data_IF_116074777207
#
_entry.id   IF_116074777207
#
_cell.length_a   1.000
_cell.length_b   1.000
_cell.length_c   1.000
_cell.angle_alpha   90.00
_cell.angle_beta   90.00
_cell.angle_gamma   90.00
#
_symmetry.space_group_name_H-M   'P 1'
#
loop_
_entity.id
_entity.type
_entity.pdbx_description
1 polymer ?
#
# COMPACT_ATOMS: atom_id res chain seq x y z
N UNK A 1 25.85 -17.44 18.63
CA UNK A 1 26.72 -18.61 18.74
C UNK A 1 27.15 -18.64 20.11
N UNK A 2 27.08 -20.24 20.44
CA UNK A 2 27.53 -20.73 21.76
C UNK A 2 29.26 -20.70 21.30
N UNK A 3 30.05 -20.24 22.19
CA UNK A 3 31.46 -20.64 21.75
C UNK A 3 31.36 -22.14 21.64
N UNK A 4 32.37 -22.47 20.96
CA UNK A 4 33.01 -24.42 20.51
C UNK A 4 33.50 -24.59 22.23
N UNK A 5 32.67 -25.72 22.39
CA UNK A 5 32.94 -26.12 23.09
C UNK A 5 32.58 -26.33 24.48
N UNK A 6 30.89 -25.70 24.99
CA UNK A 6 29.56 -25.86 25.55
C UNK A 6 28.87 -27.16 25.81
N UNK A 7 28.70 -28.00 26.47
CA UNK A 7 27.83 -29.50 25.96
C UNK A 7 26.70 -28.58 25.97
N UNK A 8 25.14 -29.30 25.28
CA UNK A 8 24.17 -28.75 25.46
C UNK A 8 23.69 -29.09 26.90
N UNK A 9 24.32 -30.22 27.52
CA UNK A 9 23.34 -30.26 29.23
C UNK A 9 24.20 -29.34 29.69
N UNK A 10 24.97 -28.48 29.91
CA UNK A 10 25.15 -26.93 30.22
C UNK A 10 24.32 -25.92 29.90
N UNK A 11 23.38 -26.04 29.17
CA UNK A 11 22.28 -25.39 28.70
C UNK A 11 20.65 -24.98 30.07
N UNK A 12 20.25 -24.08 30.66
CA UNK A 12 18.87 -24.50 31.23
C UNK A 12 17.91 -24.84 30.14
N UNK A 13 16.82 -25.52 30.71
CA UNK A 13 15.82 -26.25 29.45
C UNK A 13 15.05 -25.37 29.08
N UNK A 14 15.06 -24.02 29.64
CA UNK A 14 13.97 -23.50 28.83
C UNK A 14 14.48 -22.52 27.72
N UNK A 15 16.12 -22.32 27.81
CA UNK A 15 16.57 -22.42 26.23
C UNK A 15 16.57 -23.37 25.97
N UNK A 16 16.97 -24.61 25.79
CA UNK A 16 17.13 -26.01 25.19
C UNK A 16 16.09 -25.86 24.48
N UNK A 17 14.83 -25.76 25.01
CA UNK A 17 13.52 -25.88 24.69
C UNK A 17 13.05 -24.69 23.77
N UNK A 18 13.46 -23.49 23.37
CA UNK A 18 13.46 -22.83 22.48
C UNK A 18 13.74 -22.67 21.44
N UNK A 19 15.33 -23.51 21.27
CA UNK A 19 16.27 -23.39 20.15
C UNK A 19 16.03 -25.03 19.40
N UNK A 20 15.80 -25.80 19.92
CA UNK A 20 15.84 -27.50 19.76
C UNK A 20 14.42 -28.39 20.29
N UNK A 21 14.06 -29.15 19.43
CA UNK A 21 12.45 -29.82 19.75
C UNK A 21 13.09 -30.97 18.86
N UNK A 22 12.15 -32.41 19.00
CA UNK A 22 11.94 -33.47 18.13
C UNK A 22 12.60 -33.50 16.65
N UNK A 23 12.05 -32.59 16.18
CA UNK A 23 11.70 -32.62 14.92
C UNK A 23 12.56 -31.23 14.07
N UNK A 24 13.15 -30.35 14.49
CA UNK A 24 13.09 -29.26 14.44
C UNK A 24 13.80 -28.35 15.09
N UNK A 25 15.53 -27.10 14.43
CA UNK A 25 15.97 -26.42 15.45
C UNK A 25 16.05 -25.13 14.51
N UNK A 26 15.87 -24.18 15.72
CA UNK A 26 16.13 -22.88 15.83
C UNK A 26 17.32 -22.35 15.91
N UNK A 27 17.72 -21.93 14.33
CA UNK A 27 19.34 -20.78 14.69
C UNK A 27 18.13 -19.34 14.21
N UNK A 28 19.25 -18.49 15.46
CA UNK A 28 18.92 -17.34 15.77
C UNK A 28 19.62 -15.81 15.01
N UNK A 29 19.54 -15.46 14.15
CA UNK A 29 20.17 -14.36 13.30
C UNK A 29 20.14 -13.12 13.55
N UNK A 30 20.87 -12.00 14.39
CA UNK A 30 20.56 -10.83 14.38
C UNK A 30 22.04 -9.98 13.59
N UNK A 31 20.87 -9.12 12.84
CA UNK A 31 21.40 -8.68 11.95
C UNK A 31 21.30 -6.97 12.18
N UNK A 32 22.55 -6.08 12.17
CA UNK A 32 22.55 -4.62 12.81
C UNK A 32 21.91 -4.39 11.34
N UNK A 33 20.43 -3.88 10.86
CA UNK A 33 19.99 -2.89 9.55
C UNK A 33 18.77 -2.60 10.21
N UNK A 34 18.36 -1.50 9.14
CA UNK A 34 16.82 -1.18 9.00
C UNK A 34 16.66 -2.43 8.74
N UNK A 35 15.36 -2.72 9.12
CA UNK A 35 14.77 -4.07 8.99
C UNK A 35 14.00 -4.28 7.30
N UNK A 36 13.98 -3.05 6.69
CA UNK A 36 13.40 -2.35 5.26
C UNK A 36 14.59 -1.73 4.36
N UNK A 37 15.78 -2.15 4.38
CA UNK A 37 16.57 -1.63 3.53
C UNK A 37 16.94 -2.60 2.79
N UNK A 38 17.62 -2.02 1.52
CA UNK A 38 17.96 -2.99 0.08
C UNK A 38 19.06 -3.67 0.63
N UNK A 39 20.10 -3.50 1.36
CA UNK A 39 21.31 -4.20 2.42
C UNK A 39 20.46 -4.98 3.04
N UNK A 40 19.66 -5.31 3.45
CA UNK A 40 19.20 -6.46 4.63
C UNK A 40 18.10 -7.17 3.76
N UNK A 41 17.95 -6.99 2.68
CA UNK A 41 17.21 -7.56 1.78
C UNK A 41 17.87 -8.49 1.17
N UNK A 42 18.66 -8.32 0.53
CA UNK A 42 20.36 -8.64 0.17
C UNK A 42 20.77 -9.33 0.96
N UNK A 43 20.92 -9.65 2.54
CA UNK A 43 21.32 -10.25 3.07
C UNK A 43 20.26 -11.58 3.44
N UNK A 44 18.86 -11.15 3.70
CA UNK A 44 17.80 -12.56 3.22
C UNK A 44 17.95 -13.48 2.28
N UNK A 45 17.95 -12.61 1.07
CA UNK A 45 18.92 -13.27 -0.54
C UNK A 45 19.96 -14.04 -0.02
N UNK A 46 21.11 -13.96 0.31
CA UNK A 46 22.25 -14.29 0.30
C UNK A 46 22.00 -15.68 1.47
N UNK A 47 21.10 -15.55 2.71
CA UNK A 47 20.86 -16.24 3.60
C UNK A 47 20.34 -17.55 2.51
N UNK A 48 19.02 -17.22 2.03
CA UNK A 48 18.06 -18.21 1.56
C UNK A 48 18.69 -19.09 0.39
N UNK A 49 20.41 -18.50 -0.32
CA UNK A 49 20.42 -19.32 -0.96
C UNK A 49 22.00 -19.74 -0.21
N UNK A 50 22.38 -19.50 0.78
CA UNK A 50 22.92 -20.46 1.98
C UNK A 50 22.31 -21.56 2.21
N UNK A 51 21.01 -21.40 2.64
CA UNK A 51 20.14 -22.64 3.21
C UNK A 51 19.73 -23.63 2.36
N UNK A 52 19.59 -23.31 0.64
CA UNK A 52 19.15 -23.71 -0.48
C UNK A 52 20.38 -25.06 -0.62
N UNK A 53 21.61 -24.33 -0.47
CA UNK A 53 22.89 -24.83 -0.75
C UNK A 53 23.06 -26.12 0.10
N UNK A 54 22.81 -25.63 1.74
CA UNK A 54 23.17 -27.40 2.64
C UNK A 54 21.82 -27.73 3.31
N UNK A 55 21.01 -27.50 2.69
CA UNK A 55 19.83 -28.00 3.56
C UNK A 55 18.87 -28.26 1.98
N UNK A 56 18.91 -28.68 0.48
CA UNK A 56 18.40 -28.68 -0.32
C UNK A 56 17.22 -29.69 -0.18
N UNK A 57 16.95 -30.56 0.85
CA UNK A 57 15.94 -31.97 0.80
C UNK A 57 15.19 -31.27 2.33
N UNK A 58 15.80 -30.12 2.48
CA UNK A 58 14.76 -30.38 3.95
C UNK A 58 13.92 -29.19 3.82
N UNK A 59 12.77 -29.42 5.08
CA UNK A 59 11.65 -28.21 5.13
C UNK A 59 12.84 -26.95 5.69
N UNK A 60 12.82 -26.51 5.33
CA UNK A 60 13.39 -24.63 6.13
C UNK A 60 12.71 -23.73 6.04
N UNK A 61 13.09 -22.62 7.18
CA UNK A 61 11.95 -21.44 6.91
C UNK A 61 12.78 -20.57 7.74
N UNK A 62 12.74 -19.54 6.44
CA UNK A 62 13.59 -18.21 7.13
C UNK A 62 12.37 -17.18 7.60
N UNK A 63 12.17 -16.80 8.91
CA UNK A 63 11.24 -15.96 9.55
C UNK A 63 11.88 -15.23 10.32
N UNK A 64 11.15 -13.67 10.18
CA UNK A 64 11.60 -12.71 10.50
C UNK A 64 10.98 -11.39 9.73
N UNK A 65 11.45 -9.93 10.50
CA UNK A 65 11.17 -8.72 10.04
C UNK A 65 11.38 -8.71 8.33
N UNK A 66 12.40 -8.86 8.30
CA UNK A 66 13.11 -8.54 6.63
C UNK A 66 12.45 -9.78 6.15
N UNK A 67 12.77 -10.69 6.06
CA UNK A 67 12.11 -12.02 4.90
C UNK A 67 11.18 -11.69 4.69
N UNK A 68 9.75 -11.77 5.96
CA UNK A 68 8.50 -11.23 6.05
C UNK A 68 8.25 -10.51 4.99
N UNK A 69 8.68 -9.18 5.43
CA UNK A 69 8.78 -7.74 4.65
C UNK A 69 8.87 -8.14 3.23
N UNK A 70 9.90 -8.73 2.37
CA UNK A 70 10.65 -8.60 1.69
C UNK A 70 9.33 -9.78 0.35
N UNK A 71 8.87 -10.79 0.96
CA UNK A 71 8.03 -11.93 0.91
C UNK A 71 7.06 -11.06 0.40
N UNK A 72 6.73 -10.05 1.39
CA UNK A 72 5.34 -9.75 1.03
C UNK A 72 5.50 -8.41 -0.05
N UNK A 73 6.33 -7.73 -0.04
CA UNK A 73 7.00 -7.16 -1.04
C UNK A 73 6.80 -7.72 -2.27
N UNK A 74 7.35 -8.90 -2.38
CA UNK A 74 7.79 -9.44 -4.05
C UNK A 74 6.59 -9.52 -4.17
N UNK A 75 5.16 -10.26 -3.37
CA UNK A 75 4.07 -10.30 -3.67
C UNK A 75 2.90 -9.26 -4.17
N UNK A 76 3.51 -8.69 -3.56
CA UNK A 76 1.92 -7.57 -3.28
C UNK A 76 2.07 -6.76 -4.37
N UNK A 77 3.28 -5.82 -4.71
CA UNK A 77 3.61 -4.97 -5.71
C UNK A 77 3.31 -5.67 -7.50
N UNK A 78 3.37 -7.15 -7.84
CA UNK A 78 2.80 -7.69 -9.44
C UNK A 78 1.05 -7.37 -9.08
N UNK A 79 0.80 -7.88 -7.81
CA UNK A 79 -0.60 -7.96 -7.64
C UNK A 79 -1.19 -6.69 -7.29
N UNK A 80 -0.50 -5.47 -6.97
CA UNK A 80 -1.46 -3.85 -6.92
C UNK A 80 -1.08 -3.36 -8.24
N UNK A 81 -0.15 -3.71 -9.64
CA UNK A 81 -0.30 -3.44 -10.71
C UNK A 81 -1.76 -3.91 -11.09
N UNK A 82 -1.57 -5.34 -11.09
CA UNK A 82 -2.84 -6.00 -11.66
C UNK A 82 -3.99 -5.60 -11.16
N UNK A 83 -4.42 -5.31 -9.77
CA UNK A 83 -5.08 -4.94 -9.58
C UNK A 83 -5.69 -3.39 -9.67
N UNK A 84 -4.65 -2.63 -9.55
CA UNK A 84 -4.79 -1.33 -10.15
C UNK A 84 -5.59 -1.12 -11.39
N UNK A 85 -5.20 -1.69 -12.52
CA UNK A 85 -5.30 -1.86 -14.14
C UNK A 85 -6.70 -2.54 -13.99
N UNK A 86 -7.27 -3.34 -13.06
CA UNK A 86 -8.34 -4.23 -13.38
C UNK A 86 -9.06 -3.17 -13.26
N UNK A 87 -8.96 -2.35 -11.90
CA UNK A 87 -10.20 -1.66 -11.30
C UNK A 87 -9.95 -0.14 -12.02
N UNK A 88 -9.05 0.52 -12.49
CA UNK A 88 -9.00 1.34 -13.45
C UNK A 88 -10.20 1.31 -14.69
N UNK A 89 -9.82 0.14 -15.06
CA UNK A 89 -10.56 -0.50 -16.48
C UNK A 89 -11.72 -0.61 -16.22
N UNK A 90 -12.26 -0.93 -15.28
CA UNK A 90 -13.30 -1.71 -14.59
C UNK A 90 -14.37 -0.08 -14.39
N UNK A 91 -13.65 1.03 -13.91
CA UNK A 91 -14.47 2.46 -13.56
C UNK A 91 -14.29 3.21 -15.36
N UNK A 92 -13.22 2.89 -15.80
CA UNK A 92 -13.64 3.27 -17.22
C UNK A 92 -14.61 2.81 -17.81
N UNK A 93 -14.90 1.53 -17.86
CA UNK A 93 -15.74 0.73 -18.64
C UNK A 93 -17.44 1.25 -17.88
N UNK A 94 -17.73 1.31 -16.57
CA UNK A 94 -18.77 1.84 -16.13
C UNK A 94 -18.68 3.49 -16.61
N UNK A 95 -18.19 4.01 -16.80
CA UNK A 95 -18.14 5.70 -17.37
C UNK A 95 -18.95 5.41 -18.70
N UNK A 96 -17.77 4.58 -19.45
CA UNK A 96 -18.35 5.02 -20.44
C UNK A 96 -19.75 4.55 -20.80
N UNK A 97 -20.40 3.59 -20.04
CA UNK A 97 -21.48 2.32 -20.32
C UNK A 97 -22.65 3.62 -19.66
N UNK A 98 -22.46 4.57 -18.70
CA UNK A 98 -23.46 5.29 -18.07
C UNK A 98 -23.07 6.62 -18.84
N UNK A 99 -22.84 7.37 -19.44
CA UNK A 99 -22.19 8.47 -20.37
C UNK A 99 -22.84 7.65 -21.94
N UNK A 100 -22.36 6.84 -22.41
CA UNK A 100 -22.10 6.50 -23.43
C UNK A 100 -21.47 7.07 -24.61
N UNK A 101 -20.32 7.29 -24.19
CA UNK A 101 -18.62 8.16 -24.46
C UNK A 101 -17.21 7.54 -24.38
N UNK A 102 -16.18 7.73 -25.00
CA UNK A 102 -15.66 6.57 -25.01
C UNK A 102 -14.72 7.51 -24.65
N UNK A 103 -14.29 8.90 -24.40
CA UNK A 103 -13.66 9.93 -23.97
C UNK A 103 -13.74 10.44 -22.76
N UNK A 104 -14.69 10.07 -22.27
CA UNK A 104 -15.31 10.85 -20.73
C UNK A 104 -14.54 10.12 -19.83
N UNK A 105 -14.56 8.90 -20.12
CA UNK A 105 -13.34 7.86 -18.92
C UNK A 105 -11.91 8.75 -18.58
N UNK A 106 -11.65 9.12 -19.99
CA UNK A 106 -10.48 9.47 -19.80
C UNK A 106 -10.04 10.77 -18.82
N UNK A 107 -11.03 11.66 -19.52
CA UNK A 107 -11.17 13.30 -18.59
C UNK A 107 -11.21 12.76 -17.15
N UNK A 108 -11.80 11.91 -17.22
CA UNK A 108 -12.71 11.72 -15.57
C UNK A 108 -11.29 11.08 -14.67
N UNK A 109 -10.61 10.00 -14.98
CA UNK A 109 -9.63 9.24 -14.85
C UNK A 109 -8.26 9.91 -14.45
N UNK A 110 -7.69 10.96 -15.80
CA UNK A 110 -6.46 11.47 -15.63
C UNK A 110 -6.32 12.41 -14.88
N UNK A 111 -7.18 12.94 -14.20
CA UNK A 111 -6.65 13.97 -12.63
C UNK A 111 -6.74 12.98 -11.83
N UNK A 112 -7.26 12.19 -11.47
CA UNK A 112 -7.75 11.20 -10.19
C UNK A 112 -6.46 10.24 -10.01
N UNK A 113 -5.91 9.51 -11.30
CA UNK A 113 -4.88 9.29 -11.31
C UNK A 113 -3.28 10.48 -10.89
N UNK A 114 -3.53 11.66 -11.36
CA UNK A 114 -2.20 12.36 -11.54
C UNK A 114 -2.46 13.09 -9.86
N UNK A 115 -3.75 13.31 -9.01
CA UNK A 115 -3.98 13.18 -7.66
C UNK A 115 -3.40 12.09 -6.80
N UNK A 116 -3.13 10.97 -7.14
CA UNK A 116 -3.15 9.71 -6.31
C UNK A 116 -1.15 9.23 -6.46
N UNK A 117 -1.14 10.07 -8.02
CA UNK A 117 0.76 10.01 -8.04
C UNK A 117 0.91 11.42 -6.96
N UNK A 118 1.10 12.40 -7.26
CA UNK A 118 1.29 13.65 -6.37
C UNK A 118 1.05 12.94 -4.89
N UNK A 119 -0.34 12.68 -4.06
CA UNK A 119 -0.31 12.09 -3.05
C UNK A 119 1.03 11.08 -2.37
N UNK A 120 0.96 10.00 -3.48
CA UNK A 120 2.29 9.15 -3.55
C UNK A 120 3.69 9.36 -3.22
N UNK A 121 4.30 10.62 -4.23
CA UNK A 121 5.23 11.52 -4.30
C UNK A 121 5.79 12.08 -3.20
N UNK A 122 4.54 12.49 -2.02
CA UNK A 122 4.88 13.62 -0.93
C UNK A 122 5.73 13.01 0.08
N UNK A 123 5.13 11.32 0.35
CA UNK A 123 6.08 11.03 1.72
C UNK A 123 7.56 10.84 1.59
N UNK A 124 7.81 10.02 -0.28
CA UNK A 124 9.60 10.34 -0.85
C UNK A 124 10.20 11.66 -0.81
N UNK A 125 9.36 13.10 -1.22
CA UNK A 125 9.60 14.26 -1.34
C UNK A 125 10.18 15.16 0.60
N UNK A 126 9.56 14.50 1.63
CA UNK A 126 9.95 15.03 2.53
C UNK A 126 10.80 13.93 3.24
N UNK A 127 11.01 13.24 2.76
CA UNK A 127 12.16 12.41 2.87
C UNK A 127 11.70 10.60 3.95
N UNK A 128 10.35 10.74 4.16
CA UNK A 128 9.78 9.84 4.73
C UNK A 128 9.62 8.50 4.72
N UNK A 129 9.79 7.53 5.66
CA UNK A 129 9.14 6.47 5.45
C UNK A 129 7.67 5.63 5.20
N UNK A 130 7.16 5.37 4.15
CA UNK A 130 6.32 5.20 4.36
C UNK A 130 5.93 3.76 4.30
N UNK A 131 5.14 3.19 5.27
CA UNK A 131 4.68 1.48 5.45
C UNK A 131 4.37 1.23 4.02
N UNK A 132 4.91 0.06 3.08
CA UNK A 132 4.26 -0.42 1.33
C UNK A 132 2.91 -0.63 1.71
N UNK A 133 2.41 -1.58 3.09
CA UNK A 133 1.10 -1.70 3.19
C UNK A 133 -0.14 -0.54 2.97
N UNK A 134 0.50 0.23 3.77
CA UNK A 134 -0.23 1.79 3.89
C UNK A 134 -0.63 2.26 2.35
N UNK A 135 0.33 2.37 1.81
CA UNK A 135 0.61 2.91 0.47
C UNK A 135 -0.50 2.40 -0.69
N UNK A 136 -0.45 0.84 -0.45
CA UNK A 136 -1.39 0.69 -1.44
C UNK A 136 -2.89 0.72 -1.03
N UNK A 137 -3.28 0.69 0.54
CA UNK A 137 -4.70 0.66 1.02
C UNK A 137 -5.20 2.16 0.59
N UNK A 138 -4.36 3.23 0.86
CA UNK A 138 -4.00 4.42 0.52
C UNK A 138 -4.68 4.82 -1.01
N UNK A 139 -3.78 4.19 -1.74
CA UNK A 139 -4.18 4.21 -3.10
C UNK A 139 -5.20 3.97 -3.71
N UNK A 140 -5.91 2.66 -3.01
CA UNK A 140 -6.77 2.04 -3.58
C UNK A 140 -8.23 2.65 -2.73
N UNK A 141 -8.17 3.11 -1.71
CA UNK A 141 -9.51 4.34 -0.94
C UNK A 141 -9.46 5.67 -1.62
N UNK A 142 -8.23 5.91 -2.46
CA UNK A 142 -8.58 7.58 -3.20
C UNK A 142 -9.05 6.96 -4.07
N UNK A 143 -8.46 5.97 -4.81
CA UNK A 143 -9.68 5.90 -6.62
C UNK A 143 -10.60 5.58 -6.14
N UNK A 144 -11.32 4.88 -5.48
CA UNK A 144 -12.59 4.72 -5.30
C UNK A 144 -13.26 5.71 -4.45
N UNK A 145 -13.22 6.58 -3.90
CA UNK A 145 -13.64 7.68 -2.67
C UNK A 145 -13.33 9.17 -3.60
N UNK A 146 -12.90 9.01 -4.78
CA UNK A 146 -12.50 10.37 -5.97
C UNK A 146 -13.73 10.59 -7.09
N UNK A 147 -13.39 9.17 -7.17
CA UNK A 147 -14.28 8.19 -8.95
C UNK A 147 -15.83 8.93 -8.65
N UNK A 148 -16.71 8.86 -7.57
CA UNK A 148 -18.05 9.36 -7.75
C UNK A 148 -18.30 10.31 -7.11
N UNK A 149 -17.12 11.36 -7.01
CA UNK A 149 -17.27 12.90 -6.75
C UNK A 149 -17.66 13.56 -8.51
N UNK A 150 -15.85 12.74 -9.53
CA UNK A 150 -16.02 12.90 -10.82
C UNK A 150 -16.79 13.05 -11.62
N UNK A 151 -18.02 11.65 -11.50
CA UNK A 151 -19.23 11.32 -11.67
C UNK A 151 -20.43 12.19 -11.57
N UNK A 152 -20.21 12.62 -9.93
CA UNK A 152 -20.89 13.78 -9.84
C UNK A 152 -20.69 15.09 -10.38
N UNK A 153 -19.55 15.91 -10.76
CA UNK A 153 -19.45 16.74 -11.20
C UNK A 153 -19.22 16.87 -13.12
N UNK A 154 -19.31 15.56 -13.75
CA UNK A 154 -19.44 15.60 -14.85
C UNK A 154 -20.44 15.04 -15.72
N UNK A 155 -21.74 14.32 -14.34
CA UNK A 155 -23.58 14.50 -14.97
C UNK A 155 -23.57 16.00 -14.83
N UNK A 156 -23.06 16.72 -14.12
CA UNK A 156 -23.74 18.15 -13.51
C UNK A 156 -23.10 19.17 -14.70
N UNK A 157 -21.84 18.89 -15.50
CA UNK A 157 -21.79 19.60 -16.10
C UNK A 157 -22.29 19.01 -17.21
N UNK A 158 -22.59 18.13 -17.74
CA UNK A 158 -23.03 17.18 -19.10
C UNK A 158 -25.05 17.80 -19.21
N UNK A 159 -24.93 17.69 -17.96
CA UNK A 159 -26.94 18.15 -17.90
C UNK A 159 -26.91 20.06 -18.19
N UNK A 160 -26.08 20.60 -17.57
CA UNK A 160 -26.04 22.11 -17.86
C UNK A 160 -25.87 22.20 -19.55
N UNK A 161 -24.58 21.39 -19.92
CA UNK A 161 -24.13 21.75 -21.05
C UNK A 161 -24.88 21.69 -21.90
N UNK A 162 -26.61 20.96 -21.97
CA UNK A 162 -27.04 21.21 -22.67
C UNK A 162 -28.13 21.97 -23.06
N UNK A 163 -28.00 22.75 -21.86
CA UNK A 163 -28.97 23.92 -21.65
C UNK A 163 -28.39 25.36 -21.98
N UNK A 164 -26.48 25.45 -21.87
CA UNK A 164 -26.27 26.37 -22.16
C UNK A 164 -24.93 26.56 -22.52
N UNK A 165 -24.08 27.83 -22.80
CA UNK A 165 -22.85 27.56 -23.05
C UNK A 165 -21.46 27.09 -21.92
N UNK A 166 -20.62 26.39 -22.55
CA UNK A 166 -19.38 25.24 -21.59
C UNK A 166 -19.49 26.47 -20.32
N UNK A 167 -18.93 27.70 -20.63
CA UNK A 167 -18.24 28.22 -19.17
C UNK A 167 -19.51 28.70 -18.22
N UNK A 168 -20.90 28.73 -18.81
CA UNK A 168 -22.15 28.95 -17.55
C UNK A 168 -22.25 27.36 -16.84
N UNK A 169 -21.95 26.43 -18.01
CA UNK A 169 -22.48 25.05 -17.66
C UNK A 169 -21.09 24.70 -16.58
N UNK A 170 -19.89 24.80 -16.87
CA UNK A 170 -18.66 24.63 -15.93
C UNK A 170 -19.05 25.62 -15.19
N UNK A 171 -19.28 26.85 -14.35
CA UNK A 171 -19.53 27.69 -13.18
C UNK A 171 -20.78 26.65 -12.74
N UNK A 172 -21.97 25.96 -13.01
CA UNK A 172 -22.92 25.67 -12.89
C UNK A 172 -22.63 24.22 -12.05
N UNK A 173 -21.82 23.53 -13.19
CA UNK A 173 -21.39 22.37 -12.69
C UNK A 173 -20.73 22.21 -10.84
N UNK A 174 -19.75 22.90 -11.08
CA UNK A 174 -19.28 23.24 -9.77
C UNK A 174 -19.69 24.01 -8.68
N UNK A 175 -20.27 24.48 -8.91
CA UNK A 175 -21.49 25.12 -7.80
C UNK A 175 -22.34 24.51 -7.21
N UNK A 176 -22.59 23.39 -7.59
CA UNK A 176 -23.77 22.71 -7.37
C UNK A 176 -23.37 20.99 -6.84
N UNK A 177 -21.84 20.90 -7.54
CA UNK A 177 -20.72 19.76 -6.50
C UNK A 177 -19.90 20.03 -5.97
N UNK A 178 -19.80 21.66 -5.63
CA UNK A 178 -18.60 22.23 -4.77
C UNK A 178 -18.89 21.42 -3.13
N UNK A 179 -20.42 22.02 -2.81
CA UNK A 179 -20.43 21.55 -1.17
C UNK A 179 -20.24 20.66 -0.89
N UNK A 180 -21.21 19.02 -1.95
CA UNK A 180 -20.72 17.84 -1.69
C UNK A 180 -19.23 17.68 -1.41
N UNK A 181 -18.45 17.64 -2.71
CA UNK A 181 -17.29 17.96 -2.62
C UNK A 181 -16.36 18.48 -0.91
N UNK A 182 -16.65 19.39 -0.73
CA UNK A 182 -15.94 20.35 0.11
C UNK A 182 -16.19 19.34 1.33
N UNK A 183 -17.32 18.85 1.73
CA UNK A 183 -17.88 18.63 3.01
C UNK A 183 -17.43 16.99 3.08
N UNK A 184 -17.39 16.08 2.29
CA UNK A 184 -17.00 14.62 2.35
C UNK A 184 -15.06 15.08 2.15
N UNK A 185 -14.90 15.93 1.61
CA UNK A 185 -13.12 16.10 1.26
C UNK A 185 -12.83 16.35 3.22
N UNK A 186 -13.55 17.33 4.04
CA UNK A 186 -13.42 17.94 5.17
C UNK A 186 -13.51 16.79 5.92
N UNK A 187 -14.28 15.60 5.74
CA UNK A 187 -14.75 15.00 6.32
C UNK A 187 -13.49 13.52 6.82
N UNK A 188 -13.12 13.25 5.22
CA UNK A 188 -11.54 12.55 4.92
C UNK A 188 -10.66 13.11 5.78
N UNK A 189 -10.41 14.73 5.62
CA UNK A 189 -9.13 14.93 5.95
C UNK A 189 -9.55 15.27 7.95
N UNK A 190 -10.65 15.35 8.44
CA UNK A 190 -10.46 15.26 9.60
C UNK A 190 -10.23 13.70 10.13
N UNK A 191 -10.53 13.21 9.61
CA UNK A 191 -10.35 10.87 9.74
C UNK A 191 -8.41 11.12 9.91
N UNK A 192 -8.18 11.67 8.96
CA UNK A 192 -6.80 11.24 8.19
C UNK A 192 -5.87 11.88 10.02
N UNK A 193 -6.36 13.31 10.15
CA UNK A 193 -5.70 13.37 11.25
C UNK A 193 -5.65 13.32 12.44
N UNK A 194 -7.35 12.83 12.98
CA UNK A 194 -7.44 12.16 13.99
C UNK A 194 -6.41 10.36 13.82
N UNK A 195 -6.63 9.58 12.86
CA UNK A 195 -5.90 8.69 12.72
C UNK A 195 -4.60 9.06 13.13
N UNK A 196 -3.42 10.24 12.49
CA UNK A 196 -1.78 10.67 12.71
C UNK A 196 -1.86 10.69 14.12
N UNK A 197 -2.76 11.56 14.72
CA UNK A 197 -2.29 11.87 16.29
C UNK A 197 -2.61 11.02 17.42
N UNK A 198 -3.34 10.30 17.55
CA UNK A 198 -4.48 9.52 18.12
C UNK A 198 -3.63 7.82 18.36
N UNK A 199 -2.97 7.68 17.13
CA UNK A 199 -2.53 6.40 16.81
C UNK A 199 -1.32 5.90 17.39
N UNK A 200 -1.06 5.34 17.92
CA UNK A 200 0.62 4.97 18.14
C UNK A 200 1.17 4.30 17.84
N UNK A 201 0.34 3.35 17.17
CA UNK A 201 0.77 2.15 15.70
C UNK A 201 1.04 3.12 15.01
N UNK A 202 2.65 2.97 14.86
CA UNK A 202 2.90 3.53 12.95
C UNK A 202 2.66 3.14 11.70
N UNK A 203 2.31 1.94 11.72
CA UNK A 203 1.67 1.64 10.13
C UNK A 203 0.52 2.60 9.98
N UNK A 204 -0.53 3.00 11.21
CA UNK A 204 -1.57 3.29 11.13
C UNK A 204 -1.28 4.80 11.10
N UNK A 205 -0.37 5.27 11.35
CA UNK A 205 -0.44 6.58 11.76
C UNK A 205 0.40 7.25 10.57
N UNK A 206 1.04 6.49 9.73
CA UNK A 206 1.19 6.48 8.29
C UNK A 206 0.13 6.43 7.44
N UNK A 207 -1.01 5.97 7.37
CA UNK A 207 -2.30 6.02 6.78
C UNK A 207 -2.30 7.87 6.77
N UNK A 208 -2.55 8.26 7.72
CA UNK A 208 -2.70 9.55 7.95
C UNK A 208 -2.12 11.03 7.50
#
# INVERSE_FOLDING_TARGET
VLPEGIPEDFLPENITSLMHSKNWARVIINVRSAGESDDAFKFSDNIRAIIDKYYPNETTYLVGVTPSTQDIKDIIVPDYNRVNIVSLLGVALVIAITYKALILPIVVLIPIECAIFINTALPYIYGQRTMYLGFIIVGCIQLGATVDYSILMTGNYLDARSQGDKKEAAIRAVSVSAESVMTSGLIVMTVAYGLYFMTSVEAISSLG
#
